data_IF_917762251562
#
_entry.id   IF_917762251562
#
_cell.length_a   1.000
_cell.length_b   1.000
_cell.length_c   1.000
_cell.angle_alpha   90.00
_cell.angle_beta   90.00
_cell.angle_gamma   90.00
#
_symmetry.space_group_name_H-M   'P 1'
#
loop_
_entity.id
_entity.type
_entity.pdbx_description
1 polymer ?
#
# COMPACT_ATOMS: atom_id res chain seq x y z
N UNK A 1 20.19 -23.92 -22.71
CA UNK A 1 18.48 -24.05 -22.59
C UNK A 1 18.80 -25.56 -22.43
N UNK A 2 19.00 -27.04 -22.67
CA UNK A 2 19.06 -28.47 -23.09
C UNK A 2 18.85 -28.80 -21.10
N UNK A 3 19.70 -28.02 -20.44
CA UNK A 3 19.85 -28.23 -18.75
C UNK A 3 17.80 -28.26 -18.47
N UNK A 4 17.67 -26.64 -18.56
CA UNK A 4 15.93 -26.48 -18.39
C UNK A 4 15.26 -27.61 -19.02
N UNK A 5 15.23 -27.95 -20.18
CA UNK A 5 14.78 -29.19 -20.73
C UNK A 5 14.67 -30.45 -20.32
N UNK A 6 16.17 -30.70 -19.71
CA UNK A 6 15.86 -31.92 -19.08
C UNK A 6 15.42 -32.01 -17.84
N UNK A 7 15.03 -31.14 -17.08
CA UNK A 7 14.98 -31.01 -15.81
C UNK A 7 13.11 -30.33 -15.91
N UNK A 8 12.74 -29.88 -17.14
CA UNK A 8 11.22 -30.02 -18.00
C UNK A 8 10.66 -28.54 -16.98
N UNK A 9 11.86 -27.23 -16.93
CA UNK A 9 11.85 -26.53 -16.45
C UNK A 9 12.12 -25.30 -17.35
N UNK A 10 11.96 -23.88 -17.04
CA UNK A 10 12.10 -22.81 -18.03
C UNK A 10 13.62 -22.10 -17.34
N UNK A 11 14.07 -21.49 -18.71
CA UNK A 11 15.31 -20.64 -18.52
C UNK A 11 14.77 -18.95 -18.58
N UNK A 12 14.40 -18.50 -17.13
CA UNK A 12 13.87 -17.18 -17.05
C UNK A 12 15.36 -16.17 -16.80
N UNK A 13 15.61 -15.36 -17.34
CA UNK A 13 16.06 -13.91 -17.25
C UNK A 13 15.77 -13.25 -16.05
N UNK A 14 16.58 -13.01 -15.30
CA UNK A 14 15.92 -12.54 -13.71
C UNK A 14 16.80 -11.33 -13.53
N UNK A 15 17.78 -11.09 -13.94
CA UNK A 15 18.72 -9.85 -13.87
C UNK A 15 19.33 -9.48 -15.96
N UNK A 16 18.31 -8.42 -16.55
CA UNK A 16 18.58 -8.52 -17.83
C UNK A 16 19.70 -6.67 -17.36
N UNK A 17 19.44 -6.55 -16.69
CA UNK A 17 20.79 -4.99 -16.43
C UNK A 17 22.22 -5.65 -16.15
N UNK A 18 22.33 -6.77 -15.97
CA UNK A 18 23.62 -7.35 -14.82
C UNK A 18 24.65 -7.96 -16.07
N UNK A 19 25.77 -7.20 -15.85
CA UNK A 19 26.59 -7.61 -17.18
C UNK A 19 27.66 -9.01 -16.72
N UNK A 20 28.08 -10.29 -16.75
CA UNK A 20 26.40 -10.82 -18.28
C UNK A 20 25.21 -11.23 -17.38
N UNK A 21 24.01 -11.24 -18.50
CA UNK A 21 23.01 -11.20 -17.91
C UNK A 21 22.69 -12.60 -16.85
N UNK A 22 21.84 -12.51 -15.84
CA UNK A 22 21.82 -13.67 -14.76
C UNK A 22 20.72 -14.24 -15.46
N UNK A 23 20.35 -15.61 -16.32
CA UNK A 23 19.35 -16.38 -16.15
C UNK A 23 19.56 -17.35 -15.42
N UNK A 24 18.21 -17.59 -14.73
CA UNK A 24 17.92 -18.62 -13.00
C UNK A 24 17.02 -20.07 -13.98
N UNK A 25 17.04 -21.29 -13.64
CA UNK A 25 16.61 -22.55 -14.56
C UNK A 25 15.32 -22.35 -12.95
N UNK A 26 14.20 -22.10 -13.33
CA UNK A 26 12.40 -21.73 -12.72
C UNK A 26 11.38 -22.59 -13.55
N UNK A 27 10.57 -23.21 -12.35
CA UNK A 27 9.15 -22.59 -13.48
C UNK A 27 8.64 -21.53 -13.05
N UNK A 28 8.20 -20.93 -14.29
CA UNK A 28 7.83 -19.63 -14.22
C UNK A 28 6.53 -19.37 -13.89
N UNK A 29 5.66 -20.25 -14.30
CA UNK A 29 4.31 -20.58 -13.61
C UNK A 29 4.08 -20.59 -11.87
N UNK A 30 4.42 -21.12 -11.62
CA UNK A 30 4.80 -20.87 -9.97
C UNK A 30 5.16 -19.96 -9.26
N UNK A 31 6.47 -19.64 -9.85
CA UNK A 31 7.17 -18.12 -9.66
C UNK A 31 6.04 -17.25 -9.47
N UNK A 32 5.23 -16.86 -10.81
CA UNK A 32 4.50 -15.87 -10.94
C UNK A 32 3.28 -15.91 -9.77
N UNK A 33 2.82 -17.23 -10.14
CA UNK A 33 1.90 -17.44 -8.72
C UNK A 33 2.48 -16.77 -7.23
N UNK A 34 3.43 -17.37 -6.82
CA UNK A 34 4.12 -17.12 -5.49
C UNK A 34 4.45 -15.26 -5.54
N UNK A 35 4.54 -15.30 -6.87
CA UNK A 35 4.68 -13.73 -7.10
C UNK A 35 3.33 -12.78 -6.29
N UNK A 36 2.50 -12.90 -7.30
CA UNK A 36 1.17 -12.25 -7.48
C UNK A 36 0.56 -12.35 -5.93
N UNK A 37 0.64 -13.67 -5.34
CA UNK A 37 0.15 -14.11 -3.91
C UNK A 37 1.20 -13.32 -3.11
N UNK A 38 2.38 -13.00 -3.07
CA UNK A 38 2.87 -12.09 -2.27
C UNK A 38 2.61 -10.59 -2.45
N UNK A 39 2.60 -10.06 -3.71
CA UNK A 39 2.27 -8.39 -3.89
C UNK A 39 0.55 -8.36 -3.26
N UNK A 40 -0.70 -9.83 -3.64
CA UNK A 40 -1.91 -9.82 -2.94
C UNK A 40 -1.73 -9.65 -1.05
N UNK A 41 -0.57 -10.41 -0.78
CA UNK A 41 -0.57 -10.18 0.67
C UNK A 41 0.21 -8.72 1.12
N UNK A 42 1.07 -8.21 -0.07
CA UNK A 42 1.31 -6.80 0.58
C UNK A 42 0.36 -5.97 0.66
N UNK A 43 -0.34 -5.75 -0.41
CA UNK A 43 -1.57 -4.93 -0.76
C UNK A 43 -2.85 -5.09 0.28
N UNK A 44 -3.16 -6.24 1.19
CA UNK A 44 -3.87 -6.38 1.67
C UNK A 44 -3.48 -5.56 3.16
N UNK A 45 -1.99 -5.96 3.16
CA UNK A 45 -1.35 -5.63 4.68
C UNK A 45 -1.28 -4.39 4.57
N UNK A 46 -1.14 -3.37 3.53
CA UNK A 46 -0.55 -1.88 3.10
C UNK A 46 -2.17 -1.11 4.56
N UNK A 47 -1.93 -0.67 5.21
CA UNK A 47 -3.25 0.37 6.11
C UNK A 47 -3.55 1.40 5.18
N UNK A 48 -4.52 0.86 4.62
CA UNK A 48 -5.14 2.57 3.45
C UNK A 48 -5.57 3.70 4.81
N UNK A 49 -4.49 4.52 4.54
CA UNK A 49 -4.87 5.87 5.30
C UNK A 49 -5.98 6.86 4.36
N UNK A 50 -6.82 7.34 5.08
CA UNK A 50 -7.80 8.06 4.90
C UNK A 50 -7.78 9.41 5.21
N UNK A 51 -7.90 10.41 4.71
CA UNK A 51 -8.32 11.76 4.50
C UNK A 51 -9.42 12.02 5.05
N UNK A 52 -9.92 12.31 6.43
CA UNK A 52 -10.94 12.65 6.99
C UNK A 52 -10.92 14.16 7.25
N UNK A 53 -11.66 15.07 6.88
CA UNK A 53 -11.96 16.65 6.85
C UNK A 53 -12.63 16.76 8.01
N UNK A 54 -12.42 17.69 8.68
CA UNK A 54 -12.77 18.36 9.86
C UNK A 54 -13.38 19.70 9.29
N UNK A 55 -14.81 20.37 9.18
CA UNK A 55 -15.17 21.74 8.86
C UNK A 55 -15.48 22.80 10.18
N UNK A 56 -14.48 23.79 10.69
CA UNK A 56 -14.77 24.41 11.77
C UNK A 56 -15.60 25.71 11.09
N UNK A 57 -16.14 26.56 12.09
CA UNK A 57 -16.77 27.61 11.73
C UNK A 57 -16.11 28.84 12.84
N UNK A 58 -16.25 30.22 12.53
CA UNK A 58 -15.27 30.70 13.54
C UNK A 58 -15.90 31.20 14.85
N UNK A 59 -17.13 31.11 14.59
CA UNK A 59 -18.17 31.23 15.94
C UNK A 59 -18.26 29.98 16.63
N UNK A 60 -17.79 29.07 16.67
CA UNK A 60 -17.92 27.90 17.35
C UNK A 60 -18.20 28.27 18.56
N UNK A 61 -19.55 27.28 19.27
CA UNK A 61 -19.62 27.49 20.69
C UNK A 61 -18.59 25.93 21.28
N UNK A 62 -18.35 26.19 22.91
CA UNK A 62 -16.97 25.11 23.40
C UNK A 62 -17.62 23.83 23.29
N UNK A 63 -18.90 23.94 22.93
CA UNK A 63 -19.34 22.20 23.12
C UNK A 63 -19.31 21.61 21.81
N UNK A 64 -19.73 22.56 20.68
CA UNK A 64 -19.10 21.53 19.35
C UNK A 64 -18.09 21.71 18.93
N UNK A 65 -16.93 22.79 19.56
CA UNK A 65 -15.39 22.61 19.50
C UNK A 65 -14.79 21.16 20.53
N UNK A 66 -15.15 21.14 21.52
CA UNK A 66 -15.04 20.07 22.12
C UNK A 66 -15.59 18.39 21.58
N UNK A 67 -16.94 18.66 20.84
CA UNK A 67 -16.80 17.29 19.66
C UNK A 67 -15.86 17.20 18.61
N UNK A 68 -15.56 17.90 17.99
CA UNK A 68 -14.80 18.47 17.28
C UNK A 68 -13.68 17.84 17.23
N UNK A 69 -13.02 18.20 18.22
CA UNK A 69 -11.59 17.61 18.68
C UNK A 69 -11.60 16.56 19.03
N UNK A 70 -12.80 15.87 19.94
CA UNK A 70 -13.14 14.48 20.39
C UNK A 70 -12.88 13.65 18.61
N UNK A 71 -13.45 14.00 17.75
CA UNK A 71 -13.69 13.73 16.25
C UNK A 71 -12.48 13.29 16.03
N UNK A 72 -11.63 14.69 15.97
CA UNK A 72 -10.10 14.53 15.61
C UNK A 72 -9.36 13.39 16.03
N UNK A 73 -9.24 13.68 17.35
CA UNK A 73 -8.62 12.46 18.30
C UNK A 73 -8.80 11.16 17.96
N UNK A 74 -10.04 10.49 17.78
CA UNK A 74 -10.85 8.82 17.13
C UNK A 74 -10.37 9.03 15.48
N UNK A 75 -9.96 10.07 14.64
CA UNK A 75 -9.56 9.45 13.52
C UNK A 75 -7.90 9.39 13.64
N UNK A 76 -7.19 10.42 14.11
CA UNK A 76 -5.91 10.36 14.30
C UNK A 76 -5.59 8.63 15.18
N UNK A 77 -6.70 8.50 16.29
CA UNK A 77 -6.01 6.98 16.60
C UNK A 77 -6.47 5.94 15.67
N UNK A 78 -7.11 5.96 14.59
CA UNK A 78 -7.44 5.07 13.68
C UNK A 78 -5.90 5.23 12.43
N UNK A 79 -5.34 6.02 12.41
CA UNK A 79 -4.54 6.42 11.70
C UNK A 79 -5.15 6.69 10.67
N UNK A 80 -5.87 7.51 10.58
CA UNK A 80 -6.93 8.50 9.52
C UNK A 80 -5.52 9.74 9.32
N UNK A 81 -5.53 10.32 8.57
CA UNK A 81 -5.01 11.77 8.32
C UNK A 81 -6.36 12.71 8.54
N UNK A 82 -6.04 13.87 9.27
CA UNK A 82 -6.80 14.93 9.53
C UNK A 82 -7.12 16.01 8.98
N UNK A 83 -7.46 16.41 8.09
CA UNK A 83 -7.24 17.79 7.26
C UNK A 83 -8.37 18.89 8.16
N UNK A 84 -8.45 19.78 8.98
CA UNK A 84 -9.48 20.95 9.27
C UNK A 84 -8.86 21.67 8.58
N UNK A 85 -10.34 22.51 8.29
CA UNK A 85 -11.00 23.30 7.46
C UNK A 85 -11.64 24.10 8.17
N UNK A 86 -11.03 26.12 8.66
CA UNK A 86 -12.10 26.52 9.21
C UNK A 86 -12.47 27.80 7.97
N UNK A 87 -14.18 27.88 7.60
CA UNK A 87 -14.92 28.30 6.70
C UNK A 87 -14.57 29.75 7.10
N UNK A 88 -14.00 30.82 6.65
CA UNK A 88 -14.63 32.34 6.67
C UNK A 88 -15.17 32.83 6.15
N UNK A 89 -16.59 33.43 6.43
CA UNK A 89 -17.36 33.97 5.57
C UNK A 89 -16.68 35.48 5.15
#
# INVERSE_FOLDING_TARGET
IELAQEHGLDLVEVAPTAAPPVCRIIDYSKYKYDQEKKERRIKKNQHVMHLKQIRLKPNIGDGDYKIKVKQARTFLEKKDKVKINMFFR
#
